data_IF_070696581389
#
_entry.id   IF_070696581389
#
_cell.length_a   1.000
_cell.length_b   1.000
_cell.length_c   1.000
_cell.angle_alpha   90.00
_cell.angle_beta   90.00
_cell.angle_gamma   90.00
#
_symmetry.space_group_name_H-M   'P 1'
#
loop_
_entity.id
_entity.type
_entity.pdbx_description
1 polymer ?
#
# COMPACT_ATOMS: atom_id res chain seq x y z
N UNK A 1 10.71 28.19 -3.14
CA UNK A 1 9.97 28.03 -4.33
C UNK A 1 10.66 26.99 -5.11
N UNK A 2 11.98 26.79 -5.14
CA UNK A 2 12.52 25.50 -6.19
C UNK A 2 12.07 24.48 -6.03
N UNK A 3 11.35 23.52 -4.85
CA UNK A 3 11.20 22.56 -4.28
C UNK A 3 9.68 21.99 -4.52
N UNK A 4 8.88 23.31 -4.66
CA UNK A 4 7.18 23.13 -5.22
C UNK A 4 6.89 22.64 -6.39
N UNK A 5 7.54 23.26 -7.32
CA UNK A 5 7.42 22.85 -8.95
C UNK A 5 8.10 21.76 -8.90
N UNK A 6 9.32 21.26 -8.07
CA UNK A 6 9.70 19.78 -8.29
C UNK A 6 9.20 18.86 -7.53
N UNK A 7 8.11 19.13 -6.48
CA UNK A 7 7.42 18.36 -5.87
C UNK A 7 6.09 18.32 -6.80
N UNK A 8 5.51 19.14 -7.54
CA UNK A 8 4.02 19.31 -8.32
C UNK A 8 4.74 17.87 -9.51
N UNK A 9 5.36 17.53 -10.24
CA UNK A 9 6.01 16.82 -10.93
C UNK A 9 6.44 15.58 -10.33
N UNK A 10 7.34 15.42 -9.24
CA UNK A 10 7.67 14.34 -8.44
C UNK A 10 6.97 13.33 -7.61
N UNK A 11 5.76 14.20 -7.43
CA UNK A 11 5.26 13.84 -5.92
C UNK A 11 5.65 14.48 -4.45
N UNK A 12 5.21 14.09 -3.36
CA UNK A 12 5.69 14.34 -1.73
C UNK A 12 7.31 14.39 -1.91
N UNK A 13 8.14 15.16 -1.53
CA UNK A 13 9.62 14.54 -1.11
C UNK A 13 9.79 14.22 0.48
N UNK A 14 8.64 14.85 0.88
CA UNK A 14 8.51 13.78 2.23
C UNK A 14 8.29 12.56 2.37
N UNK A 15 7.35 12.42 1.70
CA UNK A 15 6.63 10.92 1.50
C UNK A 15 7.92 10.43 1.14
N UNK A 16 9.32 10.49 0.54
CA UNK A 16 9.82 9.92 -0.78
C UNK A 16 10.79 9.62 0.48
N UNK A 17 11.53 10.58 1.53
CA UNK A 17 12.28 10.71 2.15
C UNK A 17 12.24 9.45 3.55
N UNK A 18 10.71 9.63 3.76
CA UNK A 18 10.24 8.37 4.89
C UNK A 18 10.30 6.81 4.11
N UNK A 19 9.43 7.40 2.74
CA UNK A 19 9.34 5.60 2.66
C UNK A 19 10.99 5.25 2.16
N UNK A 20 12.17 5.91 2.26
CA UNK A 20 14.00 5.52 1.89
C UNK A 20 14.24 5.25 3.41
N UNK A 21 13.63 6.02 4.29
CA UNK A 21 14.03 5.48 5.90
C UNK A 21 13.39 4.22 5.93
N UNK A 22 12.29 3.62 5.89
CA UNK A 22 11.69 2.38 5.99
C UNK A 22 12.41 1.60 5.07
N UNK A 23 12.73 1.36 4.55
CA UNK A 23 13.51 0.37 3.02
C UNK A 23 14.85 0.80 3.92
N UNK A 24 15.73 1.56 4.61
CA UNK A 24 16.73 1.10 5.46
C UNK A 24 16.72 0.35 6.68
N UNK A 25 15.62 0.63 7.19
CA UNK A 25 15.60 -0.33 8.78
C UNK A 25 15.44 -1.42 8.38
N UNK A 26 14.25 -1.89 7.25
CA UNK A 26 13.99 -2.75 6.75
C UNK A 26 14.98 -4.02 6.32
N UNK A 27 16.57 -2.79 5.68
CA UNK A 27 17.56 -3.07 5.31
C UNK A 27 18.33 -3.91 6.01
N UNK A 28 18.45 -3.50 7.60
CA UNK A 28 19.54 -3.12 9.00
C UNK A 28 18.63 -4.30 9.46
N UNK A 29 17.78 -5.05 9.33
CA UNK A 29 17.03 -6.24 9.81
C UNK A 29 18.37 -7.79 9.85
N UNK A 30 18.82 -8.64 10.71
CA UNK A 30 19.01 -9.12 10.37
C UNK A 30 18.17 -10.27 9.65
N UNK A 31 19.13 -11.62 9.39
CA UNK A 31 18.87 -12.55 8.70
C UNK A 31 17.82 -13.46 9.65
N UNK A 32 17.16 -14.36 9.14
CA UNK A 32 16.06 -14.43 7.94
C UNK A 32 14.98 -13.41 8.17
N UNK A 33 15.00 -12.05 8.78
CA UNK A 33 14.09 -11.18 8.70
C UNK A 33 13.67 -10.51 7.62
N UNK A 34 15.30 -9.94 7.45
CA UNK A 34 14.85 -8.68 6.36
C UNK A 34 15.18 -9.57 4.88
N UNK A 35 15.53 -10.61 4.49
CA UNK A 35 15.02 -11.47 2.89
C UNK A 35 13.80 -11.75 3.12
N UNK A 36 12.96 -12.49 4.13
CA UNK A 36 11.46 -12.68 3.69
C UNK A 36 10.72 -11.41 3.97
N UNK A 37 10.96 -10.30 4.56
CA UNK A 37 10.61 -9.32 4.68
C UNK A 37 10.06 -7.88 3.50
N UNK A 38 11.77 -8.30 3.00
CA UNK A 38 11.77 -7.64 1.23
C UNK A 38 11.12 -8.76 -0.01
N UNK A 39 10.86 -10.05 0.13
CA UNK A 39 9.81 -10.75 -0.50
C UNK A 39 8.72 -10.12 -0.56
N UNK A 40 8.14 -10.10 1.08
CA UNK A 40 6.47 -9.84 1.30
C UNK A 40 6.46 -8.36 0.32
N UNK A 41 7.53 -7.52 0.92
CA UNK A 41 7.29 -6.32 0.49
C UNK A 41 7.34 -6.20 -1.24
N UNK A 42 8.05 -6.44 -2.16
CA UNK A 42 8.10 -6.61 -3.64
C UNK A 42 7.00 -7.73 -3.55
N UNK A 43 5.81 -8.60 -3.39
CA UNK A 43 5.11 -8.84 -3.52
C UNK A 43 3.85 -8.31 -3.60
N UNK A 44 3.45 -7.51 -2.81
CA UNK A 44 2.51 -6.46 -2.47
C UNK A 44 2.85 -5.21 -3.60
N UNK A 45 3.96 -4.53 -3.67
CA UNK A 45 4.35 -3.61 -4.45
C UNK A 45 3.82 -3.78 -6.08
N UNK A 46 3.98 -5.06 -6.26
CA UNK A 46 2.92 -5.73 -7.63
C UNK A 46 1.52 -6.00 -7.43
N UNK A 47 0.98 -6.19 -6.36
CA UNK A 47 -0.35 -6.72 -6.10
C UNK A 47 -0.75 -5.85 -5.92
N UNK A 48 -0.55 -4.98 -4.75
CA UNK A 48 -1.34 -4.02 -3.69
C UNK A 48 -1.84 -3.17 -4.38
N UNK A 49 -1.73 -2.04 -5.65
CA UNK A 49 -2.62 -1.16 -6.20
C UNK A 49 -2.75 0.31 -5.13
N UNK A 50 -2.16 0.48 -4.62
CA UNK A 50 -2.12 1.59 -3.49
C UNK A 50 -1.38 2.88 -4.22
N UNK A 51 -2.36 3.58 -4.59
CA UNK A 51 -2.12 4.49 -5.41
C UNK A 51 -2.08 6.14 -4.74
N UNK A 52 -1.92 6.00 -3.32
CA UNK A 52 -2.37 6.67 -2.62
C UNK A 52 -1.05 7.50 -1.76
N UNK A 53 -0.18 8.05 -1.57
CA UNK A 53 1.37 8.53 -1.58
C UNK A 53 1.10 8.24 0.11
N UNK A 54 -0.06 8.78 1.16
CA UNK A 54 0.04 9.02 2.53
C UNK A 54 -0.58 7.39 2.81
N UNK A 55 -1.19 6.90 1.97
CA UNK A 55 -1.61 5.60 2.42
C UNK A 55 -0.35 4.79 2.42
N UNK A 56 0.40 4.38 1.19
CA UNK A 56 1.57 3.50 1.28
C UNK A 56 2.41 4.02 2.43
N UNK A 57 2.97 5.29 2.74
CA UNK A 57 3.95 5.67 3.81
C UNK A 57 3.64 5.56 4.87
N UNK A 58 1.90 5.07 5.36
CA UNK A 58 1.48 4.67 6.34
C UNK A 58 1.44 3.63 6.88
N UNK A 59 1.02 2.70 5.51
CA UNK A 59 1.03 0.81 5.26
C UNK A 59 2.77 0.49 5.49
N UNK A 60 4.02 1.44 5.12
CA UNK A 60 4.97 0.91 5.23
C UNK A 60 5.84 1.45 5.71
N UNK A 61 5.53 1.85 7.42
CA UNK A 61 5.88 2.16 8.32
C UNK A 61 5.51 1.22 9.18
N UNK A 62 3.81 1.03 9.07
CA UNK A 62 3.36 0.01 9.87
C UNK A 62 4.11 -2.01 9.54
N UNK A 63 4.05 -2.18 8.44
CA UNK A 63 4.83 -3.04 7.71
C UNK A 63 6.50 -2.91 8.80
N UNK A 64 7.14 -2.02 8.74
CA UNK A 64 8.35 -2.01 9.18
C UNK A 64 8.58 -2.12 10.61
N UNK A 65 7.76 -1.41 11.28
CA UNK A 65 7.27 -2.13 12.66
C UNK A 65 6.94 -3.17 13.27
N UNK A 66 5.93 -3.54 12.62
CA UNK A 66 5.80 -5.45 12.43
C UNK A 66 6.92 -6.09 12.46
N UNK A 67 7.91 -6.08 11.74
CA UNK A 67 9.04 -6.73 10.99
C UNK A 67 10.07 -6.75 12.43
N UNK A 68 10.50 -5.17 12.63
CA UNK A 68 11.42 -4.85 13.59
C UNK A 68 10.93 -5.44 15.48
N UNK A 69 9.73 -5.19 15.58
CA UNK A 69 9.33 -5.77 16.98
C UNK A 69 9.29 -7.63 16.35
N UNK A 70 9.03 -8.07 15.72
CA UNK A 70 9.41 -9.25 15.62
C UNK A 70 10.89 -9.76 16.20
N UNK A 71 11.41 -9.23 14.87
CA UNK A 71 13.07 -9.40 15.09
C UNK A 71 13.48 -9.31 16.37
N UNK A 72 13.20 -7.71 17.27
CA UNK A 72 13.77 -8.18 18.45
C UNK A 72 13.08 -9.17 19.47
N UNK A 73 11.66 -9.54 19.07
CA UNK A 73 11.03 -10.45 20.04
C UNK A 73 11.62 -11.82 19.39
N UNK A 74 12.34 -11.82 18.61
CA UNK A 74 13.09 -13.33 18.28
C UNK A 74 11.56 -14.74 17.56
N UNK A 75 10.67 -13.96 17.46
CA UNK A 75 9.69 -15.00 16.40
C UNK A 75 10.11 -15.20 15.25
N UNK A 76 9.59 -17.06 14.79
CA UNK A 76 10.39 -17.47 13.83
C UNK A 76 9.42 -16.58 12.77
N UNK A 77 10.40 -16.48 11.49
CA UNK A 77 9.68 -15.95 10.62
C UNK A 77 7.86 -16.62 9.50
N UNK A 78 8.09 -17.64 10.34
CA UNK A 78 6.63 -18.50 10.04
C UNK A 78 5.49 -18.03 10.10
N UNK A 79 5.96 -18.02 11.91
CA UNK A 79 4.96 -17.31 12.48
C UNK A 79 4.44 -15.90 12.37
N UNK A 80 5.30 -15.04 11.49
CA UNK A 80 4.71 -13.47 11.32
C UNK A 80 3.96 -13.74 9.89
N UNK A 81 4.74 -14.55 9.24
CA UNK A 81 3.78 -14.62 7.88
C UNK A 81 2.50 -15.92 7.19
N UNK A 82 2.63 -16.97 8.56
CA UNK A 82 1.47 -17.67 8.72
C UNK A 82 2.41 -18.69 7.36
N UNK A 83 1.62 -20.12 7.25
CA UNK A 83 1.36 -21.29 6.45
C UNK A 83 1.33 -20.54 5.15
N UNK A 84 0.25 -19.70 5.14
CA UNK A 84 0.29 -18.79 2.93
C UNK A 84 0.90 -17.37 3.41
N UNK A 85 2.26 -17.31 2.94
CA UNK A 85 2.58 -15.82 2.82
C UNK A 85 2.22 -14.60 1.75
N UNK A 86 1.47 -15.42 0.83
CA UNK A 86 0.41 -14.37 0.39
C UNK A 86 -0.51 -13.77 0.23
N UNK A 87 -1.53 -14.91 1.27
CA UNK A 87 -2.89 -14.81 2.46
C UNK A 87 -2.07 -13.72 3.19
N UNK A 88 -1.07 -13.85 4.04
CA UNK A 88 -0.74 -12.60 4.67
C UNK A 88 -0.27 -11.03 4.05
N UNK A 89 0.38 -11.14 3.18
CA UNK A 89 0.55 -10.33 2.01
C UNK A 89 -0.46 -9.33 1.53
N UNK A 90 -1.55 -10.39 0.95
CA UNK A 90 -3.06 -9.43 0.88
C UNK A 90 -3.82 -9.21 1.43
N UNK A 91 -3.80 -9.73 2.96
CA UNK A 91 -4.62 -9.54 3.87
C UNK A 91 -3.96 -8.05 4.48
N UNK A 92 -2.45 -8.05 4.84
CA UNK A 92 -1.86 -6.60 5.37
C UNK A 92 -2.28 -5.94 4.51
N UNK A 93 -2.09 -5.92 2.62
CA UNK A 93 -2.51 -4.99 2.03
C UNK A 93 -4.15 -4.16 1.95
N UNK A 94 -5.07 -5.22 2.48
CA UNK A 94 -6.71 -5.20 1.97
C UNK A 94 -6.26 -4.06 3.68
N UNK A 95 -5.85 -4.50 4.71
CA UNK A 95 -5.82 -3.58 5.66
C UNK A 95 -5.75 -2.14 5.49
N UNK A 96 -5.22 -1.72 4.19
CA UNK A 96 -4.99 -0.29 3.96
C UNK A 96 -5.73 0.38 2.38
N UNK A 97 -6.31 -0.99 1.95
CA UNK A 97 -6.93 -0.45 0.40
C UNK A 97 -8.44 -0.48 0.99
N UNK A 98 -8.55 0.55 1.43
CA UNK A 98 -10.29 1.02 1.94
C UNK A 98 -10.87 1.72 1.37
N UNK A 99 -10.11 1.75 -0.18
CA UNK A 99 -10.30 2.42 -1.66
C UNK A 99 -9.90 1.33 -2.66
N UNK A 100 -10.78 0.76 -2.96
CA UNK A 100 -9.58 0.17 -4.93
C UNK A 100 -9.55 0.86 -5.78
N UNK A 101 -9.01 0.91 -6.66
CA UNK A 101 -8.80 1.58 -8.05
C UNK A 101 -10.34 1.06 -8.87
N UNK A 102 -11.19 0.25 -8.15
CA UNK A 102 -12.12 0.07 -9.01
C UNK A 102 -13.19 0.91 -8.40
N UNK A 103 -13.11 1.80 -7.48
CA UNK A 103 -14.15 2.50 -6.85
C UNK A 103 -14.50 3.51 -7.73
N UNK A 104 -13.24 4.19 -7.96
CA UNK A 104 -13.25 4.91 -9.23
C UNK A 104 -13.84 4.73 -10.25
N UNK A 105 -13.87 3.60 -10.94
CA UNK A 105 -14.91 3.07 -11.60
C UNK A 105 -15.95 3.01 -11.86
N UNK A 106 -16.47 1.70 -10.69
CA UNK A 106 -18.15 1.78 -10.00
C UNK A 106 -18.48 3.15 -9.86
N UNK A 107 -17.55 3.88 -9.34
CA UNK A 107 -18.30 5.07 -9.19
C UNK A 107 -19.21 5.99 -10.42
N UNK A 108 -17.67 5.89 -11.42
CA UNK A 108 -18.39 5.97 -13.38
C UNK A 108 -19.78 5.60 -13.75
N UNK A 109 -19.42 4.17 -13.44
CA UNK A 109 -20.56 2.85 -13.72
C UNK A 109 -21.89 3.50 -13.08
N UNK A 110 -21.98 3.84 -12.10
CA UNK A 110 -23.43 4.19 -11.50
C UNK A 110 -23.73 5.40 -12.11
N UNK A 111 -22.80 6.37 -11.71
CA UNK A 111 -22.90 7.83 -12.38
C UNK A 111 -23.34 7.60 -14.06
N UNK A 112 -23.61 6.72 -14.77
CA UNK A 112 -23.48 6.82 -16.33
C UNK A 112 -25.18 5.92 -16.47
N UNK A 113 -25.35 4.75 -15.39
CA UNK A 113 -26.65 4.27 -15.12
C UNK A 113 -27.53 5.45 -14.87
N UNK A 114 -27.25 6.08 -13.75
CA UNK A 114 -28.26 7.09 -13.40
C UNK A 114 -28.56 8.38 -14.06
N UNK A 115 -27.27 8.49 -14.81
CA UNK A 115 -27.99 9.32 -16.30
C UNK A 115 -28.20 9.27 -17.62
N UNK A 116 -28.37 8.16 -17.62
CA UNK A 116 -29.52 7.51 -18.43
C UNK A 116 -30.89 7.31 -18.07
N UNK A 117 -31.18 6.88 -16.71
CA UNK A 117 -32.88 6.93 -16.33
C UNK A 117 -33.02 8.23 -16.55
N UNK A 118 -32.44 9.26 -15.76
CA UNK A 118 -32.51 10.99 -15.85
C UNK A 118 -33.29 10.95 -17.10
N UNK A 119 -32.43 10.55 -18.11
CA UNK A 119 -32.84 11.03 -19.51
C UNK A 119 -34.38 10.10 -20.13
N UNK A 120 -34.38 9.17 -20.16
CA UNK A 120 -35.29 8.45 -20.18
C UNK A 120 -37.04 8.46 -19.55
N UNK A 121 -36.48 9.37 -18.27
CA UNK A 121 -37.86 10.07 -17.48
C UNK A 121 -38.26 11.52 -18.41
N UNK A 122 -37.27 12.00 -19.03
CA UNK A 122 -37.30 13.46 -19.40
C UNK A 122 -37.72 13.70 -20.76
N UNK A 123 -37.74 11.76 -21.54
CA UNK A 123 -38.36 11.96 -22.54
C UNK A 123 -40.05 11.10 -22.84
N UNK A 124 -40.08 10.70 -21.70
CA UNK A 124 -41.48 10.31 -21.07
C UNK A 124 -42.62 11.57 -20.93
#
# INVERSE_FOLDING_TARGET
MAAKWVEAITGSLEQKKQYRQYRARLEALPEPYNAVAKAVQRYFMYNGGVEDGDTLVTMMGDFVDLWEGAAADGTPVRDIVGENPVEFAEAFAEAYTGKRWIDKERARLNAAVEAAETKQEAEE
#
